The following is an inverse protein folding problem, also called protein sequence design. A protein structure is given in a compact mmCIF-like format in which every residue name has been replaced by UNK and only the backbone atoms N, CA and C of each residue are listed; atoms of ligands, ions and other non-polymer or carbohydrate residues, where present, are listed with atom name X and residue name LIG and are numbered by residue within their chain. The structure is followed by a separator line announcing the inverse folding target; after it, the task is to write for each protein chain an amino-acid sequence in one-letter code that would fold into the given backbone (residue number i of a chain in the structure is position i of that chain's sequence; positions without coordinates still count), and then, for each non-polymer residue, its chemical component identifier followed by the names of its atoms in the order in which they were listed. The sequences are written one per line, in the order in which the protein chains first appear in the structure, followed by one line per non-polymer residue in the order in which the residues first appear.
data_IF_342170688985
#
_entry.id   IF_342170688985
#
_cell.length_a   1.000
_cell.length_b   1.000
_cell.length_c   1.000
_cell.angle_alpha   90.00
_cell.angle_beta   90.00
_cell.angle_gamma   90.00
#
_symmetry.space_group_name_H-M   'P 1'
#
loop_
_entity.id
_entity.type
_entity.pdbx_description
1 polymer ?
#
# COMPACT_ATOMS: atom_id res chain seq x y z
N UNK A 1 72.40 -4.40 -14.21
CA UNK A 1 71.71 -5.25 -13.63
C UNK A 1 71.40 -5.51 -12.34
N UNK A 2 70.40 -4.78 -11.59
CA UNK A 2 70.56 -4.48 -10.30
C UNK A 2 69.48 -5.38 -9.61
N UNK A 3 69.09 -6.15 -8.97
CA UNK A 3 68.27 -7.40 -7.97
C UNK A 3 67.97 -5.72 -6.84
N UNK A 4 66.47 -5.55 -6.60
CA UNK A 4 66.29 -4.83 -5.78
C UNK A 4 64.56 -5.29 -5.14
N UNK A 5 64.87 -6.83 -4.70
CA UNK A 5 64.14 -6.55 -2.77
C UNK A 5 62.71 -7.00 -2.94
N UNK A 6 62.70 -7.88 -2.31
CA UNK A 6 61.00 -8.64 -2.35
C UNK A 6 60.92 -7.90 -0.85
N UNK A 7 60.07 -6.95 -1.07
CA UNK A 7 59.31 -7.29 0.69
C UNK A 7 58.40 -6.14 0.42
N UNK A 8 56.91 -5.48 0.29
CA UNK A 8 56.02 -4.89 0.97
C UNK A 8 54.33 -5.38 0.85
N UNK A 9 54.21 -5.15 2.02
CA UNK A 9 52.30 -5.23 1.90
C UNK A 9 51.28 -6.19 2.44
N UNK A 10 51.50 -6.50 3.60
CA UNK A 10 50.01 -7.19 3.49
C UNK A 10 48.54 -6.13 3.47
N UNK A 11 47.93 -6.60 2.73
CA UNK A 11 46.36 -6.01 2.96
C UNK A 11 45.53 -7.18 2.43
N UNK A 12 45.17 -8.16 2.65
CA UNK A 12 44.13 -8.45 2.56
C UNK A 12 42.88 -7.82 2.91
N UNK A 13 42.42 -6.95 2.05
CA UNK A 13 41.48 -6.12 2.26
C UNK A 13 40.20 -7.01 1.67
N UNK A 14 39.67 -7.37 3.50
CA UNK A 14 38.07 -7.54 3.65
C UNK A 14 37.13 -6.38 3.18
N UNK A 15 36.85 -6.52 2.16
CA UNK A 15 36.20 -5.54 1.50
C UNK A 15 34.51 -5.98 2.06
N UNK A 16 34.55 -5.06 2.81
CA UNK A 16 32.84 -4.78 2.97
C UNK A 16 32.15 -5.10 2.32
N UNK A 17 31.71 -6.64 2.36
CA UNK A 17 30.34 -7.18 2.39
C UNK A 17 29.01 -6.52 3.26
N UNK A 18 29.12 -5.59 3.87
CA UNK A 18 28.31 -4.38 4.33
C UNK A 18 28.77 -3.58 3.64
N UNK A 19 29.14 -3.44 2.18
CA UNK A 19 28.92 -2.21 1.01
C UNK A 19 27.14 -2.64 0.83
N UNK A 20 26.19 -1.96 1.58
CA UNK A 20 24.95 -1.39 1.36
C UNK A 20 24.61 -1.79 0.04
N UNK A 21 23.62 -2.52 1.00
CA UNK A 21 21.67 -2.73 0.30
C UNK A 21 21.50 -0.82 0.20
N UNK A 22 21.94 -0.13 -0.36
CA UNK A 22 21.43 1.07 -0.39
C UNK A 22 20.12 0.80 -1.52
N UNK A 23 19.18 0.80 -1.72
CA UNK A 23 18.41 0.92 -2.75
C UNK A 23 18.91 1.52 -3.73
N UNK A 24 19.10 1.35 -5.10
CA UNK A 24 19.07 2.42 -6.41
C UNK A 24 18.22 3.73 -5.81
N UNK A 25 18.47 4.95 -6.56
CA UNK A 25 17.33 5.77 -6.39
C UNK A 25 16.53 5.48 -7.23
N UNK A 26 15.26 5.27 -6.88
CA UNK A 26 14.06 5.04 -7.88
C UNK A 26 13.36 3.87 -7.29
N UNK A 27 13.58 3.29 -6.22
CA UNK A 27 12.94 2.69 -5.22
C UNK A 27 11.80 3.11 -5.14
N UNK A 28 10.94 2.34 -4.91
CA UNK A 28 9.44 2.92 -4.06
C UNK A 28 9.38 2.51 -2.73
N UNK A 29 8.78 2.99 -1.78
CA UNK A 29 8.29 2.59 -0.58
C UNK A 29 8.06 0.86 -0.77
N UNK A 30 8.44 -0.13 -0.06
CA UNK A 30 7.50 -1.15 0.23
C UNK A 30 5.91 -1.01 0.26
N UNK A 31 5.05 -2.13 0.18
CA UNK A 31 4.00 -2.03 0.74
C UNK A 31 3.93 -2.38 2.31
N UNK A 32 3.26 -1.55 2.43
CA UNK A 32 2.85 -2.51 3.93
C UNK A 32 1.21 -2.78 4.45
N UNK A 33 1.19 -4.33 4.00
CA UNK A 33 0.28 -5.02 3.51
C UNK A 33 -1.09 -4.58 4.82
N UNK A 34 -0.80 -4.70 5.90
CA UNK A 34 -1.39 -4.49 7.10
C UNK A 34 -1.54 -3.05 7.25
N UNK A 35 -0.17 -2.31 6.94
CA UNK A 35 -0.24 -0.82 6.98
C UNK A 35 -1.76 -0.14 6.11
N UNK A 36 -1.52 -0.80 5.21
CA UNK A 36 -2.53 0.00 4.08
C UNK A 36 -4.00 -1.02 4.60
N UNK A 37 -3.66 -1.73 5.28
CA UNK A 37 -5.42 -2.52 5.08
C UNK A 37 -5.79 -1.84 6.60
N UNK A 38 -4.93 -1.28 7.44
CA UNK A 38 -5.48 -1.45 8.87
C UNK A 38 -5.46 0.60 8.82
N UNK A 39 -4.63 1.23 8.63
CA UNK A 39 -4.44 2.39 8.44
C UNK A 39 -5.76 3.11 7.77
N UNK A 40 -5.75 2.62 6.70
CA UNK A 40 -6.87 2.80 5.71
C UNK A 40 -8.08 2.67 5.99
N UNK A 41 -8.32 1.42 6.44
CA UNK A 41 -9.69 1.15 6.78
C UNK A 41 -9.63 1.95 8.21
N UNK A 42 -8.80 2.38 9.11
CA UNK A 42 -9.21 3.35 9.82
C UNK A 42 -9.37 4.63 9.76
N UNK A 43 -8.81 5.07 8.64
CA UNK A 43 -9.38 6.56 8.67
C UNK A 43 -10.44 6.38 7.85
N UNK A 44 -10.95 5.85 7.17
CA UNK A 44 -12.17 5.65 6.71
C UNK A 44 -13.30 5.76 7.81
N UNK A 45 -13.37 4.84 8.35
CA UNK A 45 -13.90 4.30 9.66
C UNK A 45 -14.11 5.79 10.39
N UNK A 46 -13.30 6.34 10.99
CA UNK A 46 -12.83 7.49 11.71
C UNK A 46 -13.48 8.50 10.84
N UNK A 47 -13.66 9.07 9.34
CA UNK A 47 -14.04 9.83 8.80
C UNK A 47 -15.75 9.50 8.62
N UNK A 48 -16.26 8.37 8.07
CA UNK A 48 -17.46 7.71 8.57
C UNK A 48 -18.59 7.85 9.91
N UNK A 49 -17.42 7.67 11.01
CA UNK A 49 -18.41 8.22 12.40
C UNK A 49 -18.28 9.58 12.48
N UNK A 50 -17.47 10.64 11.79
CA UNK A 50 -17.63 12.02 11.98
C UNK A 50 -19.31 12.44 11.32
N UNK A 51 -18.80 12.19 10.02
CA UNK A 51 -20.28 12.40 9.42
C UNK A 51 -22.00 11.28 9.12
N UNK A 52 -21.28 10.32 10.52
CA UNK A 52 -22.77 9.81 10.92
C UNK A 52 -23.15 8.48 9.92
N UNK A 53 -22.46 8.27 8.90
CA UNK A 53 -22.47 7.40 7.53
C UNK A 53 -21.72 5.65 7.72
N UNK A 54 -22.41 4.77 7.45
CA UNK A 54 -22.26 3.53 7.73
C UNK A 54 -21.78 2.90 6.08
N UNK A 55 -20.52 3.48 5.83
CA UNK A 55 -19.69 2.69 4.92
C UNK A 55 -19.30 1.52 4.86
N UNK A 56 -20.08 0.28 3.64
CA UNK A 56 -19.51 -1.07 3.31
C UNK A 56 -17.88 -0.91 3.53
N UNK A 57 -17.63 -1.58 4.66
CA UNK A 57 -16.02 -1.94 4.33
C UNK A 57 -15.07 -2.81 3.81
N UNK A 58 -15.85 -3.34 2.83
CA UNK A 58 -15.26 -4.68 2.21
C UNK A 58 -15.01 -3.68 0.62
N UNK A 59 -15.69 -3.32 0.19
CA UNK A 59 -14.93 -1.87 -0.94
C UNK A 59 -13.96 -1.13 -0.91
N UNK A 60 -13.82 -0.55 0.64
CA UNK A 60 -13.15 -0.15 1.43
C UNK A 60 -11.88 -0.64 1.42
N UNK A 61 -11.71 -2.25 2.08
CA UNK A 61 -10.18 -2.89 2.27
C UNK A 61 -9.84 -3.16 1.08
N UNK A 62 -11.01 -3.50 -0.02
CA UNK A 62 -10.26 -3.57 -1.38
C UNK A 62 -9.71 -2.71 -1.87
N UNK A 63 -10.34 -1.29 -2.29
CA UNK A 63 -9.55 0.08 -2.50
C UNK A 63 -8.58 0.45 -1.73
N UNK A 64 -8.02 -0.15 -0.32
CA UNK A 64 -7.03 0.23 0.12
C UNK A 64 -5.75 -0.96 -0.74
N UNK A 65 -5.77 -1.58 -1.20
CA UNK A 65 -4.54 -1.94 -2.03
C UNK A 65 -4.85 -2.60 -3.41
N UNK A 66 -6.31 -2.15 -3.72
CA UNK A 66 -6.58 -1.91 -5.29
C UNK A 66 -5.16 -1.48 -6.09
N UNK A 67 -4.45 -0.17 -5.90
CA UNK A 67 -3.66 0.37 -6.83
C UNK A 67 -2.83 -0.45 -6.98
N UNK A 68 -1.83 -1.11 -6.19
CA UNK A 68 -0.87 -2.07 -5.81
C UNK A 68 -1.30 -3.69 -6.76
N UNK A 69 -2.36 -4.14 -6.43
CA UNK A 69 -2.76 -5.44 -6.90
C UNK A 69 -3.14 -4.95 -8.18
N UNK A 70 -2.85 -3.90 -9.17
CA UNK A 70 -3.02 -3.80 -10.42
C UNK A 70 -1.57 -3.13 -11.31
N UNK A 71 -1.33 -2.40 -10.05
CA UNK A 71 0.42 -2.06 -11.18
C UNK A 71 1.32 -2.98 -10.40
N UNK A 72 2.00 -3.76 -9.58
CA UNK A 72 2.58 -4.21 -9.60
C UNK A 72 2.70 -5.42 -10.24
N UNK A 73 1.79 -6.57 -10.82
CA UNK A 73 1.78 -7.36 -11.43
C UNK A 73 2.43 -6.77 -13.09
N UNK A 74 1.49 -5.42 -13.48
CA UNK A 74 1.62 -5.23 -14.83
C UNK A 74 3.16 -4.67 -14.48
N UNK A 75 3.87 -4.08 -13.78
CA UNK A 75 5.27 -3.49 -13.18
C UNK A 75 5.92 -4.61 -13.69
N UNK A 76 5.97 -5.48 -13.08
CA UNK A 76 6.59 -6.97 -13.66
C UNK A 76 6.90 -7.19 -14.94
N UNK A 77 5.12 -7.35 -15.31
CA UNK A 77 5.21 -7.81 -16.81
C UNK A 77 5.76 -7.01 -17.40
N UNK A 78 5.59 -5.80 -17.20
CA UNK A 78 6.40 -5.05 -18.42
C UNK A 78 7.64 -4.27 -18.12
N UNK A 79 8.12 -4.74 -16.75
CA UNK A 79 9.84 -4.22 -16.43
C UNK A 79 9.85 -2.56 -16.07
N UNK A 80 8.56 -2.16 -15.96
CA UNK A 80 8.40 -0.62 -15.15
C UNK A 80 8.21 -0.82 -14.04
N UNK A 81 7.98 0.02 -13.36
CA UNK A 81 8.01 0.86 -11.97
C UNK A 81 6.89 0.37 -11.59
N UNK A 82 6.59 0.55 -9.74
CA UNK A 82 5.41 -0.42 -9.25
C UNK A 82 4.46 0.53 -9.26
N UNK A 83 4.42 1.61 -9.64
CA UNK A 83 3.63 2.60 -9.51
C UNK A 83 3.26 2.89 -10.69
N UNK A 84 2.05 2.60 -11.77
CA UNK A 84 1.64 2.74 -12.76
C UNK A 84 0.02 3.37 -13.05
N UNK A 85 -0.95 2.87 -13.77
CA UNK A 85 -2.18 3.64 -13.59
C UNK A 85 -3.04 3.57 -12.36
N UNK A 86 -2.97 2.57 -11.47
CA UNK A 86 -3.35 2.40 -10.26
C UNK A 86 -3.33 3.55 -9.40
N UNK A 87 -1.90 4.17 -9.83
CA UNK A 87 -1.60 5.37 -8.95
C UNK A 87 -1.67 6.61 -9.43
N UNK A 88 -2.55 6.43 -10.71
CA UNK A 88 -2.71 8.10 -11.03
C UNK A 88 -3.57 8.77 -10.46
N UNK A 89 -4.23 9.84 -10.40
CA UNK A 89 -5.62 10.90 -10.14
C UNK A 89 -6.58 10.85 -11.08
N UNK A 90 -6.16 10.49 -12.47
CA UNK A 90 -7.31 9.89 -13.26
C UNK A 90 -8.11 8.81 -12.94
N UNK A 91 -7.06 6.91 -12.65
CA UNK A 91 -7.82 6.28 -11.99
C UNK A 91 -8.57 6.62 -10.62
N UNK A 92 -8.69 7.69 -10.03
CA UNK A 92 -9.16 7.35 -8.49
C UNK A 92 -10.32 8.72 -8.84
N UNK A 93 -10.18 9.40 -10.06
CA UNK A 93 -11.21 10.09 -10.52
C UNK A 93 -12.31 9.40 -10.98
N UNK A 94 -12.05 8.78 -12.01
CA UNK A 94 -12.97 7.65 -12.59
C UNK A 94 -13.78 6.65 -11.71
N UNK A 95 -13.13 6.11 -10.13
CA UNK A 95 -13.85 5.73 -9.27
C UNK A 95 -15.04 6.83 -9.05
N UNK A 96 -14.49 8.08 -8.51
CA UNK A 96 -15.30 9.18 -7.85
C UNK A 96 -16.64 9.31 -8.72
N UNK A 97 -16.43 9.16 -10.29
CA UNK A 97 -17.06 9.48 -11.24
C UNK A 97 -18.25 8.46 -11.44
N UNK A 98 -17.71 7.42 -11.58
CA UNK A 98 -18.56 6.18 -11.95
C UNK A 98 -19.26 5.76 -10.13
N UNK A 99 -19.08 6.31 -9.19
CA UNK A 99 -20.02 6.55 -8.14
C UNK A 99 -21.33 7.40 -7.98
N UNK A 100 -21.06 8.36 -9.48
CA UNK A 100 -22.45 9.48 -9.48
C UNK A 100 -23.60 8.29 -10.30
N UNK A 101 -22.98 7.65 -11.12
CA UNK A 101 -23.79 6.78 -11.49
C UNK A 101 -24.78 6.03 -10.90
N UNK A 102 -26.41 5.91 -10.95
CA UNK A 102 -26.88 4.99 -9.90
C UNK A 102 -26.64 3.39 -9.89
N UNK A 103 -26.27 3.12 -11.11
CA UNK A 103 -26.10 1.39 -10.92
C UNK A 103 -24.57 1.02 -10.43
N UNK A 104 -23.56 2.30 -10.09
CA UNK A 104 -22.80 1.73 -9.38
C UNK A 104 -22.88 2.46 -7.88
N UNK A 105 -23.61 3.06 -7.87
CA UNK A 105 -23.56 3.75 -6.18
C UNK A 105 -23.00 2.65 -4.93
N UNK A 106 -21.83 3.12 -4.49
CA UNK A 106 -20.63 2.53 -3.42
C UNK A 106 -19.48 2.31 -4.02
N UNK A 107 -19.42 2.14 -5.76
CA UNK A 107 -18.12 2.51 -5.65
C UNK A 107 -17.30 3.35 -5.38
N UNK A 108 -17.72 4.70 -4.68
CA UNK A 108 -17.22 5.81 -3.93
C UNK A 108 -16.55 5.09 -3.04
N UNK A 109 -17.05 3.96 -2.12
CA UNK A 109 -16.42 3.46 -1.07
C UNK A 109 -14.74 2.57 -1.54
N UNK A 110 -14.84 2.24 -2.27
CA UNK A 110 -13.65 1.54 -3.00
C UNK A 110 -12.83 2.93 -3.70
N UNK A 111 -13.14 4.05 -4.08
CA UNK A 111 -12.55 5.28 -4.23
C UNK A 111 -11.90 5.43 -3.10
N UNK A 112 -12.77 5.64 -2.14
CA UNK A 112 -12.11 6.52 -0.35
C UNK A 112 -11.18 5.27 -0.09
N UNK A 113 -11.49 3.91 0.18
CA UNK A 113 -9.92 3.09 -0.01
C UNK A 113 -8.87 3.13 -0.97
N UNK A 114 -9.00 3.87 -1.93
CA UNK A 114 -7.86 4.13 -2.97
C UNK A 114 -7.14 5.79 -2.52
N UNK A 115 -8.15 6.42 -2.55
CA UNK A 115 -7.71 7.94 -1.90
C UNK A 115 -6.65 7.80 -0.24
N UNK A 116 -7.28 6.52 0.58
CA UNK A 116 -6.00 6.36 1.43
C UNK A 116 -5.06 5.65 1.04
N UNK A 117 -5.01 5.35 -0.01
CA UNK A 117 -3.78 4.49 -0.48
C UNK A 117 -2.81 5.06 -0.70
N UNK A 118 -3.71 6.24 -1.86
CA UNK A 118 -2.79 7.67 -1.96
C UNK A 118 -1.88 7.87 -0.94
N UNK A 119 -2.81 8.45 0.07
CA UNK A 119 -2.19 9.11 0.94
C UNK A 119 -1.48 8.55 1.69
N UNK A 120 -1.16 6.84 2.34
CA UNK A 120 -0.04 6.52 2.30
C UNK A 120 1.20 6.03 1.60
N UNK A 121 0.82 6.05 0.66
CA UNK A 121 2.19 5.86 -0.31
C UNK A 121 2.73 7.52 -0.52
N UNK A 122 2.39 8.27 -0.14
CA UNK A 122 2.54 9.84 -0.26
C UNK A 122 3.31 10.14 -1.85
N UNK A 123 1.96 9.87 -2.62
CA UNK A 123 2.17 9.87 -3.96
C UNK A 123 2.86 10.65 -5.00
N UNK A 124 2.04 12.22 -4.06
CA UNK A 124 2.51 13.29 -4.50
C UNK A 124 4.52 13.17 -4.68
N UNK A 125 5.08 12.26 -4.33
CA UNK A 125 6.61 12.50 -4.46
C UNK A 125 7.02 12.01 -5.95
N UNK A 126 5.69 12.05 -6.95
CA UNK A 126 6.08 10.85 -8.11
C UNK A 126 4.70 11.98 -9.00
N UNK A 127 5.28 13.49 -9.46
CA UNK A 127 4.01 13.71 -9.65
C UNK A 127 3.99 13.30 -11.13
N UNK A 128 4.58 12.89 -11.79
CA UNK A 128 4.55 12.64 -13.07
C UNK A 128 3.54 11.60 -13.52
N UNK A 129 3.60 10.23 -12.44
CA UNK A 129 3.02 9.09 -12.12
C UNK A 129 1.28 10.06 -12.37
N UNK A 130 1.38 10.74 -10.83
CA UNK A 130 0.16 10.82 -10.27
C UNK A 130 -0.61 11.93 -11.00
N UNK A 131 0.08 12.75 -12.09
CA UNK A 131 -0.95 13.70 -12.96
C UNK A 131 -0.55 13.12 -14.17
N UNK A 132 -0.58 11.51 -13.94
CA UNK A 132 -0.54 11.21 -15.69
C UNK A 132 -1.96 11.27 -16.26
N UNK A 133 -2.03 11.30 -17.71
CA UNK A 133 -1.34 11.68 -18.77
C UNK A 133 -0.77 13.13 -19.00
N UNK A 134 -1.61 14.03 -17.74
CA UNK A 134 -1.55 15.56 -18.24
C UNK A 134 0.37 16.00 -18.33
N UNK A 135 1.21 15.32 -16.99
CA UNK A 135 2.55 15.47 -17.19
C UNK A 135 3.68 14.45 -18.01
N UNK A 136 2.90 13.78 -19.10
CA UNK A 136 3.49 12.66 -19.85
C UNK A 136 2.40 11.46 -19.92
N UNK A 137 3.59 10.58 -20.78
CA UNK A 137 2.60 9.35 -21.27
C UNK A 137 3.52 7.90 -20.72
N UNK A 138 4.78 8.24 -20.47
CA UNK A 138 5.53 7.31 -19.99
C UNK A 138 5.36 7.15 -18.78
N UNK A 139 6.01 5.66 -18.19
CA UNK A 139 6.04 5.63 -16.68
C UNK A 139 7.42 5.11 -16.32
N UNK A 140 7.81 5.30 -15.54
CA UNK A 140 9.45 4.99 -15.03
C UNK A 140 10.14 3.28 -15.35
N UNK A 141 10.83 3.17 -15.78
CA UNK A 141 11.33 1.86 -15.52
C UNK A 141 11.71 1.45 -14.12
N UNK A 142 11.65 0.54 -13.86
CA UNK A 142 11.54 -0.60 -12.52
C UNK A 142 11.69 -1.40 -13.04
N UNK A 143 12.20 -2.15 -11.42
CA UNK A 143 12.50 -3.47 -11.48
C UNK A 143 12.01 -4.16 -9.80
N UNK A 144 10.69 -4.83 -9.54
CA UNK A 144 10.15 -5.17 -8.30
C UNK A 144 11.07 -6.47 -8.01
N UNK A 145 12.08 -5.88 -6.83
CA UNK A 145 13.13 -7.29 -6.55
C UNK A 145 11.98 -7.84 -5.01
N UNK A 146 11.75 -9.21 -4.89
CA UNK A 146 11.18 -10.16 -3.76
C UNK A 146 12.46 -10.07 -2.62
N UNK A 147 13.52 -9.62 -3.06
CA UNK A 147 14.32 -9.75 -2.00
C UNK A 147 14.50 -8.83 -1.20
N UNK A 148 14.06 -7.97 -1.64
CA UNK A 148 14.51 -6.40 -1.20
C UNK A 148 13.20 -6.15 -0.67
N UNK A 149 12.03 -6.34 -0.85
CA UNK A 149 11.29 -6.37 -0.15
C UNK A 149 10.71 -7.13 1.19
N UNK A 150 11.24 -8.61 1.10
CA UNK A 150 11.72 -9.22 2.66
C UNK A 150 12.40 -8.48 3.13
N UNK A 151 13.37 -7.95 2.77
CA UNK A 151 14.74 -6.97 3.35
C UNK A 151 14.09 -6.36 4.15
N UNK A 152 13.16 -5.18 3.38
CA UNK A 152 12.85 -4.38 4.37
C UNK A 152 11.72 -4.19 5.24
N UNK A 153 11.04 -5.34 4.87
CA UNK A 153 9.60 -5.57 5.86
C UNK A 153 10.21 -6.28 7.14
N UNK A 154 11.65 -6.84 6.85
CA UNK A 154 12.54 -7.27 8.31
C UNK A 154 13.28 -6.39 9.04
N UNK A 155 13.85 -5.63 8.26
CA UNK A 155 14.99 -4.69 8.78
C UNK A 155 14.13 -3.15 9.04
N UNK A 156 13.55 -2.63 8.18
CA UNK A 156 12.81 -1.38 8.09
C UNK A 156 12.29 -1.16 9.08
N UNK A 157 12.30 0.32 10.51
CA UNK A 157 11.45 0.03 11.68
C UNK A 157 9.86 0.48 12.05
N UNK A 158 10.42 1.85 10.62
CA UNK A 158 8.95 2.72 9.96
C UNK A 158 7.82 1.61 9.73
N UNK A 159 8.44 0.78 8.52
CA UNK A 159 7.17 -0.34 7.72
C UNK A 159 7.20 -1.34 8.92
N UNK A 160 7.85 -1.66 10.02
CA UNK A 160 7.54 -2.51 11.11
C UNK A 160 5.67 -1.91 11.70
N UNK A 161 6.46 -0.64 12.38
CA UNK A 161 5.56 -0.02 13.01
C UNK A 161 4.26 0.42 12.24
N UNK A 162 4.25 0.75 10.90
CA UNK A 162 3.25 0.79 10.33
C UNK A 162 2.31 -0.52 9.87
N UNK A 163 3.17 -1.66 9.97
CA UNK A 163 2.67 -2.95 9.93
C UNK A 163 1.51 -3.19 11.28
N UNK A 164 2.54 -3.29 12.30
CA UNK A 164 2.04 -3.46 13.63
C UNK A 164 0.81 -2.34 14.13
N UNK A 165 1.15 -0.98 13.61
CA UNK A 165 -0.48 -0.32 13.69
C UNK A 165 -1.88 -1.04 12.87
N UNK A 166 -1.31 -0.94 11.42
CA UNK A 166 -2.33 -1.55 11.11
C UNK A 166 -3.19 -2.93 11.47
N UNK A 167 -2.41 -3.70 12.09
CA UNK A 167 -2.74 -4.86 12.48
C UNK A 167 -3.82 -4.78 13.71
N UNK A 168 -3.14 -3.87 14.11
CA UNK A 168 -3.74 -3.33 16.12
C UNK A 168 -5.44 -2.44 15.33
N UNK A 169 -5.02 -1.33 14.46
CA UNK A 169 -6.40 -1.39 13.93
C UNK A 169 -7.37 -2.03 13.09
N UNK A 170 -7.05 -3.26 12.86
CA UNK A 170 -8.06 -4.61 11.60
C UNK A 170 -8.80 -5.07 13.35
N UNK A 171 -7.66 -5.60 14.28
CA UNK A 171 -8.31 -6.05 15.72
C UNK A 171 -8.83 -5.00 16.18
N UNK A 172 -8.50 -4.05 16.32
CA UNK A 172 -10.13 -2.87 17.06
C UNK A 172 -10.95 -2.61 16.08
N UNK A 173 -11.45 -2.76 14.69
CA UNK A 173 -12.27 -2.65 14.20
C UNK A 173 -13.09 -3.85 14.63
N UNK A 174 -11.88 -5.01 14.36
CA UNK A 174 -13.19 -6.33 14.00
C UNK A 174 -14.01 -6.71 15.85
N UNK A 175 -12.97 -6.03 17.07
CA UNK A 175 -13.32 -5.76 18.17
C UNK A 175 -14.77 -4.96 18.20
N UNK A 176 -14.52 -3.66 17.71
CA UNK A 176 -15.65 -2.86 17.80
C UNK A 176 -16.80 -3.03 16.71
N UNK A 177 -16.53 -4.27 15.76
CA UNK A 177 -17.50 -4.55 14.93
C UNK A 177 -18.41 -5.99 15.17
N UNK A 178 -17.85 -6.29 16.63
CA UNK A 178 -18.28 -7.42 17.08
C UNK A 178 -17.26 -9.04 16.38
N UNK A 179 -16.67 -8.83 15.58
CA UNK A 179 -16.16 -9.65 14.50
C UNK A 179 -15.38 -10.65 15.22
N UNK A 180 -15.87 -11.59 16.23
CA UNK A 180 -14.78 -12.57 17.30
C UNK A 180 -14.33 -14.15 16.98
N UNK A 181 -15.20 -14.12 15.70
CA UNK A 181 -15.37 -15.71 15.02
C UNK A 181 -15.21 -15.61 13.76
N UNK A 182 -14.79 -16.79 12.93
CA UNK A 182 -14.76 -17.35 11.58
C UNK A 182 -15.83 -17.45 10.95
N UNK A 183 -16.93 -17.70 11.58
CA UNK A 183 -18.37 -17.08 10.96
C UNK A 183 -18.85 -15.86 10.90
N UNK A 184 -18.33 -15.10 12.05
CA UNK A 184 -18.76 -13.89 12.01
C UNK A 184 -17.81 -12.76 11.06
N UNK A 185 -16.58 -13.55 10.87
CA UNK A 185 -15.65 -12.43 9.93
C UNK A 185 -16.13 -13.42 8.12
N UNK A 186 -16.81 -14.25 7.77
CA UNK A 186 -17.15 -14.91 7.00
C UNK A 186 -18.41 -14.41 6.62
N UNK A 187 -19.38 -13.99 7.64
CA UNK A 187 -20.66 -13.23 7.69
C UNK A 187 -20.29 -12.20 7.00
N UNK A 188 -19.21 -11.09 7.56
CA UNK A 188 -18.88 -10.33 7.34
C UNK A 188 -18.04 -9.77 5.77
N UNK A 189 -17.61 -10.54 5.51
CA UNK A 189 -16.51 -10.73 4.16
C UNK A 189 -18.18 -10.70 2.88
N UNK A 190 -18.73 -11.80 3.40
CA UNK A 190 -19.97 -12.18 2.00
C UNK A 190 -20.96 -11.16 2.06
N UNK A 191 -20.83 -10.60 3.88
CA UNK A 191 -22.40 -10.09 3.16
C UNK A 191 -22.29 -8.81 3.74
N UNK A 192 -20.96 -7.96 3.74
CA UNK A 192 -21.04 -6.77 4.91
C UNK A 192 -21.53 -6.61 6.58
N UNK A 193 -22.19 -7.90 6.69
CA UNK A 193 -22.81 -7.74 8.15
C UNK A 193 -21.81 -7.94 9.05
N UNK A 194 -22.17 -6.76 10.25
CA UNK A 194 -21.48 -6.41 10.98
C UNK A 194 -22.56 -6.66 12.12
N UNK A 195 -22.06 -7.64 13.80
CA UNK A 195 -22.85 -8.05 14.94
C UNK A 195 -23.49 -7.16 15.25
N UNK A 196 -22.76 -5.82 15.16
CA UNK A 196 -23.23 -5.08 15.59
C UNK A 196 -24.08 -3.56 14.80
N UNK A 197 -24.43 -4.19 13.59
CA UNK A 197 -25.62 -3.60 12.97
C UNK A 197 -26.42 -3.49 13.84
N UNK A 198 -27.33 -4.00 14.46
CA UNK A 198 -28.74 -4.07 15.22
C UNK A 198 -28.51 -2.84 15.97
N UNK A 199 -28.15 -1.32 16.00
CA UNK A 199 -28.58 -0.31 16.44
C UNK A 199 -29.86 -0.07 16.21
N UNK A 200 -30.40 -0.02 17.44
CA UNK A 200 -32.20 0.15 17.28
C UNK A 200 -31.90 1.90 17.76
N UNK A 201 -32.23 2.55 16.88
CA UNK A 201 -32.63 4.23 17.66
C UNK A 201 -33.66 4.15 18.12
N UNK A 202 -33.38 4.18 19.21
CA UNK A 202 -34.51 4.81 20.52
C UNK A 202 -34.52 6.49 20.04
#
# INVERSE_FOLDING_TARGET
MRIEDETHGIEIRHENQAARVMPPRGFDPPVFLFGHLGVGLGLVWLVASQIRRKPDYRPVLLGTILPDLIDKPLGAALGLDSRLWGHTLAFFAILVLLDRLPALRGIGWLGGGVGTHFLLDQIWETPAVVLWPSLGWAFPNGALSVEFYWYVLLHDPVVQLGEAAGIAILIGFAWTQGIRSWDALRSFVRRGAVARASWDPK
#
